data_IF_449420091712
#
_entry.id   IF_449420091712
#
_cell.length_a   1.000
_cell.length_b   1.000
_cell.length_c   1.000
_cell.angle_alpha   90.00
_cell.angle_beta   90.00
_cell.angle_gamma   90.00
#
_symmetry.space_group_name_H-M   'P 1'
#
loop_
_entity.id
_entity.type
_entity.pdbx_description
1 polymer ?
#
# COMPACT_ATOMS: atom_id res chain seq x y z
N UNK A 1 50.66 18.57 4.89
CA UNK A 1 50.19 18.67 3.94
C UNK A 1 49.87 16.97 2.96
N UNK A 2 47.90 16.56 3.03
CA UNK A 2 48.01 15.57 2.53
C UNK A 2 48.11 15.75 0.97
N UNK A 3 49.01 15.20 -0.13
CA UNK A 3 49.38 15.41 -1.19
C UNK A 3 47.49 15.23 -1.56
N UNK A 4 47.38 16.11 -2.54
CA UNK A 4 46.17 16.05 -3.54
C UNK A 4 46.16 15.57 -4.72
N UNK A 5 46.63 14.19 -4.62
CA UNK A 5 46.70 12.82 -5.65
C UNK A 5 45.62 13.24 -6.78
N UNK A 6 46.15 14.05 -8.21
CA UNK A 6 45.58 14.58 -9.03
C UNK A 6 45.03 13.25 -9.77
N UNK A 7 43.85 13.10 -9.63
CA UNK A 7 42.88 12.04 -10.46
C UNK A 7 42.95 11.92 -11.79
N UNK A 8 43.51 10.52 -12.27
CA UNK A 8 43.44 10.55 -13.56
C UNK A 8 41.94 10.67 -14.80
N UNK A 9 42.01 11.46 -15.71
CA UNK A 9 41.02 11.22 -16.26
C UNK A 9 39.80 9.89 -16.55
N UNK A 10 40.51 8.74 -16.43
CA UNK A 10 40.09 7.43 -16.45
C UNK A 10 39.23 7.04 -15.19
N UNK A 11 40.05 7.97 -14.02
CA UNK A 11 39.18 7.68 -12.90
C UNK A 11 38.78 8.47 -11.93
N UNK A 12 38.55 9.93 -12.50
CA UNK A 12 37.74 11.07 -12.75
C UNK A 12 36.17 10.40 -12.96
N UNK A 13 36.70 9.93 -14.52
CA UNK A 13 34.99 9.71 -15.38
C UNK A 13 34.42 8.18 -14.44
N UNK A 14 35.23 7.41 -13.98
CA UNK A 14 34.70 5.90 -13.07
C UNK A 14 33.97 6.76 -11.84
N UNK A 15 34.64 7.41 -11.16
CA UNK A 15 34.31 8.35 -9.91
C UNK A 15 32.79 8.96 -10.24
N UNK A 16 32.78 9.54 -10.96
CA UNK A 16 31.16 10.68 -11.80
C UNK A 16 30.66 9.24 -12.06
N UNK A 17 30.99 8.43 -12.59
CA UNK A 17 30.00 7.21 -13.35
C UNK A 17 29.65 6.37 -12.04
N UNK A 18 30.43 5.91 -11.25
CA UNK A 18 30.23 5.64 -10.51
C UNK A 18 29.36 6.05 -8.98
N UNK A 19 29.42 7.69 -8.78
CA UNK A 19 28.45 8.62 -8.30
C UNK A 19 27.27 8.82 -8.63
N UNK A 20 27.05 8.77 -10.14
CA UNK A 20 26.00 8.46 -10.85
C UNK A 20 25.11 7.32 -10.83
N UNK A 21 25.32 6.25 -11.02
CA UNK A 21 25.27 4.99 -10.68
C UNK A 21 24.54 4.53 -8.86
N UNK A 22 24.98 5.37 -7.63
CA UNK A 22 24.94 5.77 -6.61
C UNK A 22 24.09 6.11 -6.18
N UNK A 23 23.80 7.16 -7.33
CA UNK A 23 22.72 8.45 -6.66
C UNK A 23 21.09 7.15 -7.17
N UNK A 24 21.28 6.84 -8.95
CA UNK A 24 20.81 5.99 -9.37
C UNK A 24 20.14 4.84 -8.41
N UNK A 25 20.65 4.47 -7.82
CA UNK A 25 20.60 3.12 -7.29
C UNK A 25 20.38 3.35 -6.08
N UNK A 26 20.64 4.56 -5.34
CA UNK A 26 19.82 4.46 -3.40
C UNK A 26 18.46 4.70 -3.36
N UNK A 27 17.37 4.03 -4.20
CA UNK A 27 16.31 3.94 -4.01
C UNK A 27 15.11 2.74 -3.91
N UNK A 28 15.35 2.56 -3.32
CA UNK A 28 14.36 1.54 -2.37
C UNK A 28 13.45 1.40 -0.98
N UNK A 29 11.95 1.13 -1.79
CA UNK A 29 11.31 0.77 -0.71
C UNK A 29 11.63 -0.23 -0.75
N UNK A 30 11.12 -1.18 1.06
CA UNK A 30 11.68 -2.39 0.93
C UNK A 30 10.24 -3.31 0.32
N UNK A 31 9.54 -2.47 0.16
CA UNK A 31 8.15 -3.62 -0.42
C UNK A 31 7.63 -4.34 1.06
N UNK A 32 8.02 -4.17 2.51
CA UNK A 32 7.84 -5.00 3.47
C UNK A 32 6.33 -4.27 3.83
N UNK A 33 6.20 -2.73 4.03
CA UNK A 33 4.72 -1.82 3.84
C UNK A 33 3.42 -2.41 3.15
N UNK A 34 3.74 -2.67 1.63
CA UNK A 34 3.08 -3.46 0.91
C UNK A 34 2.72 -4.74 0.93
N UNK A 35 3.39 -5.17 1.34
CA UNK A 35 2.74 -6.87 1.75
C UNK A 35 2.29 -6.90 2.70
N UNK A 36 2.52 -6.48 4.17
CA UNK A 36 1.90 -6.24 5.12
C UNK A 36 0.62 -5.95 5.36
N UNK A 37 -0.06 -5.11 4.54
CA UNK A 37 -0.87 -4.06 4.53
C UNK A 37 -2.22 -5.35 3.33
N UNK A 38 -0.98 -6.13 2.05
CA UNK A 38 -1.61 -6.24 1.09
C UNK A 38 -2.36 -7.91 2.08
N UNK A 39 -1.01 -8.52 2.70
CA UNK A 39 -1.62 -9.42 3.40
C UNK A 39 -2.47 -9.33 4.25
N UNK A 40 -2.69 -8.88 5.67
CA UNK A 40 -3.61 -7.88 6.49
C UNK A 40 -4.78 -8.00 5.93
N UNK A 41 -4.74 -6.99 4.95
CA UNK A 41 -6.50 -6.59 4.44
C UNK A 41 -7.19 -7.71 3.73
N UNK A 42 -6.13 -8.46 3.01
CA UNK A 42 -6.51 -9.94 2.08
C UNK A 42 -7.17 -10.81 3.31
N UNK A 43 -6.45 -11.14 4.10
CA UNK A 43 -6.77 -12.28 5.36
C UNK A 43 -8.29 -11.80 5.89
N UNK A 44 -8.05 -10.67 6.74
CA UNK A 44 -9.44 -9.88 7.50
C UNK A 44 -10.56 -9.87 6.47
N UNK A 45 -10.53 -9.48 4.88
CA UNK A 45 -11.40 -9.75 3.96
C UNK A 45 -11.92 -11.24 3.79
N UNK A 46 -10.90 -12.11 3.69
CA UNK A 46 -11.23 -13.06 3.89
C UNK A 46 -12.34 -14.29 4.37
N UNK A 47 -11.39 -14.19 5.80
CA UNK A 47 -11.93 -14.45 6.93
C UNK A 47 -13.85 -13.64 7.26
N UNK A 48 -13.55 -12.69 6.94
CA UNK A 48 -15.01 -11.81 7.19
C UNK A 48 -15.85 -12.33 6.14
N UNK A 49 -15.63 -12.49 4.71
CA UNK A 49 -16.51 -13.37 3.72
C UNK A 49 -17.02 -14.88 4.65
N UNK A 50 -15.67 -15.70 4.74
CA UNK A 50 -16.18 -16.87 5.66
C UNK A 50 -17.22 -16.89 6.55
N UNK A 51 -17.02 -15.71 7.93
CA UNK A 51 -18.20 -15.79 8.31
C UNK A 51 -19.34 -15.72 7.75
N UNK A 52 -19.64 -14.76 6.57
CA UNK A 52 -21.22 -14.29 6.61
C UNK A 52 -21.22 -15.71 5.72
N UNK A 53 -20.48 -16.39 4.81
CA UNK A 53 -20.81 -17.33 4.49
C UNK A 53 -21.41 -18.72 4.90
N UNK A 54 -20.78 -19.13 6.09
CA UNK A 54 -20.92 -20.71 7.07
C UNK A 54 -21.37 -19.86 8.36
N UNK A 55 -21.95 -18.37 8.39
CA UNK A 55 -22.74 -17.77 9.75
C UNK A 55 -22.02 -18.37 10.84
N UNK A 56 -20.52 -18.42 11.35
CA UNK A 56 -20.12 -18.37 12.21
C UNK A 56 -19.21 -17.44 12.78
N UNK A 57 -19.32 -17.06 14.06
CA UNK A 57 -18.93 -15.79 14.91
C UNK A 57 -17.94 -15.80 15.40
N UNK A 58 -16.44 -15.42 15.24
CA UNK A 58 -15.11 -15.67 15.98
C UNK A 58 -14.99 -15.34 17.36
N UNK A 59 -16.26 -14.36 17.93
CA UNK A 59 -16.30 -13.97 19.69
C UNK A 59 -15.82 -12.99 18.85
N UNK A 60 -14.99 -11.90 18.42
CA UNK A 60 -14.66 -11.13 18.12
C UNK A 60 -14.42 -10.32 16.85
N UNK A 61 -13.48 -9.15 16.40
CA UNK A 61 -13.80 -8.34 14.82
C UNK A 61 -12.91 -8.83 14.53
N UNK A 62 -12.78 -9.23 13.07
CA UNK A 62 -11.72 -9.53 12.28
C UNK A 62 -10.69 -8.69 12.00
N UNK A 63 -11.50 -7.55 11.68
CA UNK A 63 -11.24 -6.38 11.99
C UNK A 63 -10.00 -5.68 12.54
N UNK A 64 -9.96 -5.61 13.83
CA UNK A 64 -8.79 -5.64 15.01
C UNK A 64 -7.47 -5.97 14.27
N UNK A 65 -7.05 -7.06 13.59
CA UNK A 65 -6.38 -7.28 12.91
C UNK A 65 -5.90 -6.34 11.66
N UNK A 66 -6.19 -5.73 11.69
CA UNK A 66 -6.10 -4.20 10.98
C UNK A 66 -5.19 -2.74 11.75
N UNK A 67 -6.27 -2.87 13.45
CA UNK A 67 -5.61 -2.12 14.30
C UNK A 67 -4.15 -2.97 14.59
N UNK A 68 -3.88 -4.20 14.55
CA UNK A 68 -2.59 -4.56 15.39
C UNK A 68 -1.74 -4.35 13.93
N UNK A 69 -2.23 -4.51 13.02
CA UNK A 69 -0.98 -4.10 11.97
C UNK A 69 -0.47 -2.20 12.48
N UNK A 70 -0.71 -2.07 12.65
CA UNK A 70 -0.31 -0.31 13.01
C UNK A 70 1.17 -0.45 13.67
N UNK A 71 0.89 -1.51 14.51
CA UNK A 71 2.30 -1.51 15.49
C UNK A 71 3.48 -1.85 14.31
N UNK A 72 3.35 -3.15 14.10
CA UNK A 72 4.45 -3.55 13.09
C UNK A 72 5.09 -2.63 11.62
N UNK A 73 3.65 -2.29 11.58
CA UNK A 73 3.65 -0.98 10.56
C UNK A 73 4.89 0.42 11.02
N UNK A 74 4.39 1.31 12.28
CA UNK A 74 5.02 1.78 12.71
C UNK A 74 6.64 1.55 12.79
N UNK A 75 7.02 0.57 13.08
CA UNK A 75 8.57 0.10 13.81
C UNK A 75 9.11 -0.08 12.09
N UNK A 76 8.33 -0.58 10.97
CA UNK A 76 8.80 -0.90 9.59
C UNK A 76 8.94 0.23 9.67
N UNK A 77 7.86 1.43 9.03
CA UNK A 77 8.08 2.98 8.66
C UNK A 77 9.50 3.59 9.60
N UNK A 78 9.25 3.42 10.63
CA UNK A 78 10.86 4.22 11.40
C UNK A 78 11.94 3.42 10.86
N UNK A 79 12.16 2.11 10.89
CA UNK A 79 13.55 1.81 10.02
C UNK A 79 13.64 1.99 8.71
N UNK A 80 12.84 2.27 7.73
CA UNK A 80 12.74 2.94 6.61
C UNK A 80 13.12 3.99 6.64
N UNK A 81 12.66 4.87 7.24
CA UNK A 81 12.88 6.63 7.56
C UNK A 81 14.20 6.28 7.87
N UNK A 82 14.82 5.75 8.88
CA UNK A 82 15.95 5.40 9.24
C UNK A 82 17.30 5.60 8.02
N UNK A 83 16.56 4.59 6.65
CA UNK A 83 16.97 3.92 5.92
C UNK A 83 17.20 4.71 4.88
N UNK A 84 16.41 5.37 4.67
CA UNK A 84 15.42 7.04 3.58
C UNK A 84 16.78 8.30 4.06
N UNK A 85 17.75 8.72 3.26
CA UNK A 85 18.94 9.33 3.62
C UNK A 85 18.01 10.92 2.93
N UNK A 86 17.17 10.87 1.69
CA UNK A 86 16.73 11.95 1.76
C UNK A 86 15.14 11.73 1.35
N UNK A 87 14.40 12.80 1.58
CA UNK A 87 12.88 12.66 1.58
C UNK A 87 12.62 13.90 0.22
N UNK A 88 11.99 12.94 -0.91
CA UNK A 88 11.35 13.83 -1.92
C UNK A 88 10.24 14.44 -1.77
N UNK A 89 9.84 15.32 -2.53
CA UNK A 89 8.88 16.14 -2.38
C UNK A 89 7.46 15.51 -3.00
N UNK A 90 7.69 14.15 -3.72
CA UNK A 90 6.67 13.06 -4.23
C UNK A 90 6.40 12.02 -3.23
N UNK A 91 7.31 12.14 -2.11
CA UNK A 91 7.02 11.57 -1.00
C UNK A 91 5.70 12.55 -0.06
N UNK A 92 6.21 13.58 0.03
CA UNK A 92 5.39 14.35 0.91
C UNK A 92 4.07 14.63 0.18
N UNK A 93 4.06 14.50 -0.83
CA UNK A 93 2.65 14.49 -1.79
C UNK A 93 1.64 13.38 -1.23
N UNK A 94 2.66 12.07 -1.11
CA UNK A 94 1.86 11.36 -0.98
C UNK A 94 1.90 10.88 0.31
N UNK A 95 2.31 11.55 1.53
CA UNK A 95 1.91 11.51 2.92
C UNK A 95 0.62 12.02 3.03
N UNK A 96 0.51 13.38 2.31
CA UNK A 96 -0.62 14.29 2.92
C UNK A 96 -1.81 12.92 1.72
N UNK A 97 -1.75 12.50 0.75
CA UNK A 97 -2.82 11.43 0.48
C UNK A 97 -3.20 10.46 1.68
N UNK A 98 -2.00 9.59 1.85
CA UNK A 98 -2.39 8.80 2.97
C UNK A 98 -3.10 9.47 4.09
N UNK A 99 -3.18 10.42 4.55
CA UNK A 99 -3.33 10.90 5.56
C UNK A 99 -5.06 11.25 5.45
N UNK A 100 -5.54 11.72 4.12
CA UNK A 100 -6.73 12.28 3.08
C UNK A 100 -7.14 11.13 3.67
N UNK A 101 -6.79 9.75 2.96
CA UNK A 101 -7.56 8.27 2.75
C UNK A 101 -7.84 7.87 4.09
N UNK A 102 -6.57 8.25 5.51
CA UNK A 102 -7.11 7.76 6.56
C UNK A 102 -8.29 8.39 7.70
N UNK A 103 -7.99 9.95 7.05
CA UNK A 103 -9.16 10.79 8.03
C UNK A 103 -10.68 10.66 7.16
N UNK A 104 -10.69 9.71 5.99
CA UNK A 104 -12.02 9.80 4.59
C UNK A 104 -12.25 8.27 5.37
N UNK A 105 -11.64 7.35 6.05
CA UNK A 105 -11.88 5.71 6.03
C UNK A 105 -12.89 6.09 7.77
N UNK A 106 -11.85 6.48 8.87
CA UNK A 106 -12.48 7.23 9.96
C UNK A 106 -13.85 7.54 9.82
N UNK A 107 -13.91 8.78 9.00
CA UNK A 107 -15.32 9.47 8.86
C UNK A 107 -16.66 8.53 8.76
N UNK A 108 -15.61 7.57 7.34
CA UNK A 108 -16.67 6.57 6.81
C UNK A 108 -17.23 5.22 8.18
N UNK A 109 -16.11 5.32 8.78
CA UNK A 109 -16.12 4.05 9.87
C UNK A 109 -17.43 4.96 11.08
N UNK A 110 -17.08 5.78 11.11
CA UNK A 110 -17.72 7.03 12.11
C UNK A 110 -19.61 7.15 11.62
N UNK A 111 -19.59 7.50 10.73
CA UNK A 111 -21.12 7.49 10.07
C UNK A 111 -21.82 5.94 10.16
N UNK A 112 -21.50 5.06 9.68
CA UNK A 112 -21.80 3.27 9.90
C UNK A 112 -22.43 3.51 11.51
N UNK A 113 -21.39 3.90 12.25
CA UNK A 113 -21.29 3.33 13.56
C UNK A 113 -23.02 4.56 14.42
N UNK A 114 -22.61 5.34 13.65
CA UNK A 114 -23.64 6.36 14.32
C UNK A 114 -25.27 7.04 13.52
N UNK A 115 -24.93 6.25 12.41
CA UNK A 115 -26.44 6.11 11.77
C UNK A 115 -26.04 4.85 10.71
N UNK A 116 -26.60 3.81 11.66
CA UNK A 116 -27.23 2.32 11.09
C UNK A 116 -28.33 1.99 10.20
N UNK A 117 -29.03 2.99 10.39
CA UNK A 117 -30.36 3.30 9.35
C UNK A 117 -30.42 3.63 8.07
N UNK A 118 -29.69 4.30 7.64
CA UNK A 118 -29.73 4.80 6.19
C UNK A 118 -29.53 4.03 5.15
N UNK A 119 -28.92 3.03 5.61
CA UNK A 119 -28.41 1.80 4.82
C UNK A 119 -29.27 1.14 3.89
N UNK A 120 -30.26 1.24 4.77
CA UNK A 120 -31.84 0.80 3.82
C UNK A 120 -32.58 0.89 2.98
N UNK A 121 -32.09 1.94 1.81
CA UNK A 121 -32.92 2.65 1.25
C UNK A 121 -32.27 3.44 0.29
N UNK A 122 -31.12 3.45 -0.14
CA UNK A 122 -30.36 3.78 -1.58
C UNK A 122 -28.80 3.50 -1.89
N UNK A 123 -28.13 3.01 -0.51
CA UNK A 123 -26.22 2.76 -0.68
C UNK A 123 -26.38 1.12 -1.22
N UNK A 124 -25.98 0.98 -2.03
CA UNK A 124 -25.99 -0.57 -2.53
C UNK A 124 -25.47 -1.26 -1.16
N UNK A 125 -24.16 -1.02 -0.92
CA UNK A 125 -23.63 -1.99 0.07
C UNK A 125 -22.19 -0.20 0.71
N UNK A 126 -22.30 -0.55 2.07
CA UNK A 126 -21.26 0.75 2.26
C UNK A 126 -19.56 0.15 1.89
N UNK A 127 -19.68 -1.34 1.95
CA UNK A 127 -17.89 -1.51 1.55
C UNK A 127 -18.00 -1.29 0.13
N UNK A 128 -18.61 -1.30 -1.12
CA UNK A 128 -18.40 -0.77 -1.82
C UNK A 128 -17.67 0.56 -2.05
N UNK A 129 -18.03 1.75 -1.18
CA UNK A 129 -17.63 3.06 -0.38
C UNK A 129 -16.12 2.73 -0.29
N UNK A 130 -15.73 1.84 0.83
CA UNK A 130 -14.38 1.38 1.32
C UNK A 130 -13.42 0.72 0.10
N UNK A 131 -14.05 -0.07 -1.20
CA UNK A 131 -13.21 -0.29 -2.44
C UNK A 131 -12.62 1.33 -2.77
N UNK A 132 -13.75 2.09 -3.02
CA UNK A 132 -13.42 3.45 -3.77
C UNK A 132 -12.43 3.89 -2.95
N UNK A 133 -12.27 4.55 -1.93
CA UNK A 133 -12.19 5.13 -1.06
C UNK A 133 -10.20 4.18 -1.25
N UNK A 134 -10.02 3.23 -0.84
CA UNK A 134 -8.88 1.84 -1.09
C UNK A 134 -8.32 1.97 -2.48
N UNK A 135 -8.51 1.79 -3.71
CA UNK A 135 -8.45 2.08 -5.21
C UNK A 135 -7.64 4.11 -5.11
N UNK A 136 -8.08 5.27 -4.47
CA UNK A 136 -7.76 6.36 -4.46
C UNK A 136 -6.04 6.54 -4.42
N UNK A 137 -5.99 5.71 -3.15
CA UNK A 137 -4.37 6.16 -2.35
C UNK A 137 -3.17 5.21 -3.46
N UNK A 138 -3.86 4.24 -3.80
CA UNK A 138 -2.94 2.87 -4.42
C UNK A 138 -2.62 3.51 -6.00
N UNK A 139 -3.99 4.57 -6.62
CA UNK A 139 -4.04 4.54 -7.86
C UNK A 139 -2.70 6.06 -8.08
N UNK A 140 -2.79 6.86 -7.05
CA UNK A 140 -2.05 7.59 -6.98
C UNK A 140 -0.43 7.39 -6.54
N UNK A 141 0.08 6.56 -5.66
CA UNK A 141 0.89 6.30 -5.57
C UNK A 141 1.50 5.21 -6.66
N UNK A 142 0.75 4.67 -7.38
CA UNK A 142 0.98 3.86 -9.02
C UNK A 142 1.88 5.14 -9.89
N UNK A 143 0.93 6.23 -10.29
CA UNK A 143 1.22 7.11 -10.64
C UNK A 143 1.69 8.39 -10.52
N UNK A 144 2.33 8.71 -9.41
CA UNK A 144 3.68 9.61 -8.60
C UNK A 144 4.59 8.72 -8.95
N UNK A 145 4.71 7.44 -8.30
CA UNK A 145 5.97 6.15 -8.48
C UNK A 145 6.24 5.76 -9.65
N UNK A 146 5.46 5.72 -10.68
CA UNK A 146 5.33 5.22 -11.94
C UNK A 146 5.48 3.73 -11.90
N UNK A 147 4.79 3.38 -11.03
CA UNK A 147 4.94 1.87 -10.77
C UNK A 147 3.82 1.18 -11.12
N UNK A 148 3.80 0.57 -12.25
CA UNK A 148 2.83 0.02 -13.19
C UNK A 148 1.87 -0.69 -12.81
N UNK A 149 2.74 -2.35 -11.58
CA UNK A 149 2.02 -2.72 -10.58
C UNK A 149 0.48 -2.34 -10.09
N UNK A 150 0.97 -1.34 -9.32
CA UNK A 150 0.34 -0.81 -8.31
C UNK A 150 -0.91 0.21 -9.31
N UNK A 151 -0.87 0.81 -10.51
CA UNK A 151 -1.72 1.27 -11.20
C UNK A 151 -2.87 0.34 -11.84
N UNK A 152 -1.49 -0.89 -12.38
CA UNK A 152 -3.06 -2.10 -12.74
C UNK A 152 -3.90 -2.66 -11.32
N UNK A 153 -3.28 -2.57 -10.48
CA UNK A 153 -4.26 -3.16 -9.27
C UNK A 153 -5.17 -1.53 -8.68
N UNK A 154 -4.77 -1.04 -8.99
CA UNK A 154 -6.07 0.27 -8.30
C UNK A 154 -7.01 0.31 -9.86
N UNK A 155 -6.85 -0.04 -11.13
CA UNK A 155 -7.74 0.20 -12.34
C UNK A 155 -8.79 -1.18 -11.98
N UNK A 156 -7.83 -2.45 -11.54
CA UNK A 156 -8.51 -3.56 -11.69
C UNK A 156 -10.33 -3.28 -10.12
N UNK A 157 -9.51 -2.44 -9.20
CA UNK A 157 -10.09 -2.32 -7.89
C UNK A 157 -10.79 -1.31 -8.32
N UNK A 158 -10.84 -0.58 -9.39
CA UNK A 158 -12.09 0.57 -9.49
C UNK A 158 -13.50 -0.32 -10.26
N UNK A 159 -12.95 -1.24 -11.61
CA UNK A 159 -13.77 -2.32 -12.02
C UNK A 159 -14.21 -3.27 -10.98
N UNK A 160 -13.75 -3.66 -9.74
CA UNK A 160 -14.42 -4.14 -9.01
C UNK A 160 -15.50 -3.51 -8.33
N UNK A 161 -15.16 -2.34 -8.11
CA UNK A 161 -15.78 -1.01 -7.46
C UNK A 161 -17.44 -1.06 -8.07
N UNK A 162 -17.25 -0.55 -9.39
CA UNK A 162 -18.24 -0.39 -10.03
C UNK A 162 -19.22 -1.95 -10.18
N UNK A 163 -18.49 -3.39 -10.11
CA UNK A 163 -19.27 -4.52 -9.95
C UNK A 163 -20.28 -4.62 -8.86
N UNK A 164 -18.78 -3.97 -7.53
CA UNK A 164 -20.11 -4.09 -6.16
C UNK A 164 -21.37 -3.36 -6.01
N UNK A 165 -21.42 -2.19 -6.73
CA UNK A 165 -22.77 -1.77 -7.26
C UNK A 165 -23.84 -2.19 -7.59
N UNK A 166 -23.25 -3.26 -7.65
CA UNK A 166 -24.49 -4.61 -8.15
C UNK A 166 -24.78 -6.28 -7.72
N UNK A 167 -23.93 -5.86 -6.73
CA UNK A 167 -23.66 -7.17 -5.97
C UNK A 167 -24.16 -6.72 -4.39
N UNK A 168 -24.38 -7.91 -3.75
CA UNK A 168 -24.60 -8.16 -1.88
C UNK A 168 -23.84 -7.69 -1.32
N UNK A 169 -23.74 -7.12 -0.12
CA UNK A 169 -22.40 -6.79 0.39
C UNK A 169 -21.55 -8.23 0.90
N UNK A 170 -21.62 -9.34 0.97
CA UNK A 170 -21.18 -10.61 0.63
C UNK A 170 -20.03 -10.63 0.00
N UNK A 171 -20.50 -10.46 -1.53
CA UNK A 171 -19.23 -10.32 -3.17
C UNK A 171 -18.26 -9.26 -2.45
N UNK A 172 -18.91 -8.17 -2.19
CA UNK A 172 -17.90 -6.92 -1.88
C UNK A 172 -16.71 -7.44 -1.22
N UNK A 173 -17.04 -7.88 0.40
CA UNK A 173 -16.40 -8.05 0.93
C UNK A 173 -14.96 -9.15 0.46
N UNK A 174 -15.25 -9.93 -0.28
CA UNK A 174 -14.61 -10.61 -1.37
C UNK A 174 -13.99 -9.69 -2.23
N UNK A 175 -14.32 -8.72 -3.19
CA UNK A 175 -13.85 -7.89 -3.81
C UNK A 175 -12.60 -7.45 -3.35
N UNK A 176 -12.65 -7.29 -1.97
CA UNK A 176 -12.24 -6.12 -0.42
C UNK A 176 -10.60 -6.99 -0.80
N UNK A 177 -10.66 -8.19 -0.56
CA UNK A 177 -9.75 -9.06 -0.53
C UNK A 177 -8.93 -9.14 -1.99
N UNK A 178 -9.74 -9.36 -2.93
CA UNK A 178 -8.67 -9.41 -4.76
C UNK A 178 -8.54 -7.91 -4.75
N UNK A 179 -8.92 -6.98 -4.37
CA UNK A 179 -8.36 -5.72 -4.06
C UNK A 179 -6.97 -5.31 -3.45
N UNK A 180 -6.86 -5.83 -2.13
CA UNK A 180 -5.84 -6.41 -1.38
C UNK A 180 -4.66 -6.96 -1.74
N UNK A 181 -4.97 -8.17 -2.79
CA UNK A 181 -3.90 -8.91 -3.43
C UNK A 181 -3.44 -7.64 -4.31
N UNK A 182 -4.24 -7.36 -5.12
CA UNK A 182 -3.65 -6.78 -6.78
C UNK A 182 -3.24 -5.32 -6.56
N UNK A 183 -3.58 -4.42 -5.79
CA UNK A 183 -3.24 -3.30 -5.08
C UNK A 183 -2.01 -3.19 -4.56
N UNK A 184 -1.99 -4.09 -3.16
CA UNK A 184 -0.99 -4.19 -1.82
C UNK A 184 0.26 -5.43 -1.94
N UNK A 185 -0.54 -6.45 -1.69
CA UNK A 185 0.44 -7.84 -1.82
C UNK A 185 1.48 -7.88 -3.29
N UNK A 186 0.43 -8.17 -4.33
CA UNK A 186 1.37 -8.73 -5.64
C UNK A 186 2.46 -7.41 -5.95
N UNK A 187 2.25 -6.19 -5.69
CA UNK A 187 2.98 -5.10 -6.44
C UNK A 187 4.08 -5.30 -4.99
N UNK A 188 3.67 -5.58 -3.85
CA UNK A 188 4.68 -5.62 -2.76
C UNK A 188 5.81 -6.79 -2.62
N UNK A 189 5.37 -7.72 -3.18
CA UNK A 189 6.31 -9.17 -3.60
C UNK A 189 7.15 -8.45 -4.68
N UNK A 190 6.82 -7.95 -5.75
CA UNK A 190 7.78 -7.09 -6.94
C UNK A 190 8.69 -6.27 -6.45
N UNK A 191 8.41 -5.60 -5.52
CA UNK A 191 9.32 -4.22 -4.77
C UNK A 191 10.23 -5.11 -3.49
N UNK A 192 9.60 -6.38 -3.01
CA UNK A 192 10.46 -7.26 -2.08
C UNK A 192 11.93 -7.87 -3.24
N UNK A 193 11.29 -8.07 -3.94
CA UNK A 193 12.05 -9.28 -5.07
C UNK A 193 13.02 -8.15 -5.44
N UNK A 194 12.86 -7.00 -5.98
CA UNK A 194 13.67 -5.95 -6.57
C UNK A 194 14.75 -5.49 -5.64
N UNK A 195 14.03 -5.04 -4.33
CA UNK A 195 15.53 -5.23 -2.76
C UNK A 195 16.51 -5.52 -3.04
N UNK A 196 16.02 -7.07 -2.94
CA UNK A 196 16.63 -8.31 -2.45
C UNK A 196 18.24 -8.67 -3.80
N UNK A 197 17.28 -8.55 -4.97
CA UNK A 197 18.68 -8.27 -6.09
C UNK A 197 19.66 -7.25 -5.82
N UNK A 198 18.97 -6.07 -5.99
CA UNK A 198 20.05 -5.00 -5.11
C UNK A 198 20.57 -4.88 -4.27
N UNK A 199 20.42 -5.46 -3.08
CA UNK A 199 21.31 -6.17 -1.97
C UNK A 199 22.34 -6.77 -2.34
N UNK A 200 21.82 -7.90 -3.19
CA UNK A 200 22.99 -8.57 -3.52
C UNK A 200 24.28 -8.39 -4.32
N UNK A 201 23.91 -7.30 -5.15
CA UNK A 201 24.85 -6.71 -5.77
C UNK A 201 25.64 -5.81 -5.11
N UNK A 202 25.05 -5.28 -4.59
CA UNK A 202 25.78 -4.45 -3.34
C UNK A 202 26.84 -5.02 -2.54
N UNK A 203 26.71 -6.50 -1.87
CA UNK A 203 27.18 -7.23 -1.10
C UNK A 203 28.60 -7.79 -2.08
#
# INVERSE_FOLDING_TARGET
MKEQKTLSEKESLELITSMIEKVKSSYHETGIVALLWGSVVAIASLVNYLEIEFSFELGFDIWLLVLFALIPHVIISMKERRLKKVRKHEDDALDAVWLAYGISIFGLVAYENIVPSVAGSSIPSIYSLFLLLYALPTLVTGLVKKFRPMLIGAILTYGLFIASCFTVTKYDVLFGAVAALTCWFIPGLILRKRYLEQRRTHV
#
